data_IF_081973973063
#
_entry.id   IF_081973973063
#
_cell.length_a   1.000
_cell.length_b   1.000
_cell.length_c   1.000
_cell.angle_alpha   90.00
_cell.angle_beta   90.00
_cell.angle_gamma   90.00
#
_symmetry.space_group_name_H-M   'P 1'
#
loop_
_entity.id
_entity.type
_entity.pdbx_description
1 polymer ?
#
# COMPACT_ATOMS: atom_id res chain seq x y z
N UNK A 1 -6.98 -11.22 -10.26
CA UNK A 1 -5.39 -10.86 -9.82
C UNK A 1 -5.59 -11.75 -8.01
N UNK A 2 -5.44 -12.78 -7.74
CA UNK A 2 -4.95 -12.98 -6.11
C UNK A 2 -4.14 -11.90 -6.02
N UNK A 3 -4.63 -11.75 -4.13
CA UNK A 3 -3.73 -11.00 -3.36
C UNK A 3 -2.31 -11.96 -2.98
N UNK A 4 -0.94 -11.18 -2.76
CA UNK A 4 0.39 -11.54 -2.46
C UNK A 4 0.25 -12.41 -1.41
N UNK A 5 -0.60 -12.25 -0.90
CA UNK A 5 -1.30 -13.11 0.76
C UNK A 5 -1.74 -14.63 -0.38
N UNK A 6 -2.38 -14.64 -1.13
CA UNK A 6 -3.33 -16.03 -1.60
C UNK A 6 -1.85 -16.75 -2.82
N UNK A 7 -1.26 -15.88 -3.21
CA UNK A 7 0.43 -16.09 -3.99
C UNK A 7 0.95 -16.84 -3.29
N UNK A 8 1.39 -16.21 -2.25
CA UNK A 8 2.61 -16.56 -1.17
C UNK A 8 2.59 -16.95 0.03
N UNK A 9 1.78 -17.40 0.70
CA UNK A 9 1.28 -17.75 1.91
C UNK A 9 2.61 -17.38 3.28
N UNK A 10 3.91 -18.14 2.64
CA UNK A 10 4.98 -18.14 3.69
C UNK A 10 5.46 -16.64 3.57
N UNK A 11 5.44 -16.23 2.98
CA UNK A 11 6.12 -14.60 2.19
C UNK A 11 5.44 -13.63 3.05
N UNK A 12 4.08 -13.87 2.96
CA UNK A 12 2.72 -13.08 3.88
C UNK A 12 2.79 -13.07 5.43
N UNK A 13 2.98 -14.48 6.36
CA UNK A 13 3.08 -14.91 7.40
C UNK A 13 4.34 -14.20 7.87
N UNK A 14 5.74 -14.33 7.39
CA UNK A 14 6.82 -13.72 7.39
C UNK A 14 6.80 -12.70 8.12
N UNK A 15 6.19 -11.50 7.22
CA UNK A 15 5.40 -10.04 7.17
C UNK A 15 4.66 -10.18 7.93
N UNK A 16 3.38 -10.99 8.08
CA UNK A 16 2.74 -10.93 9.09
C UNK A 16 3.12 -10.81 10.76
N UNK A 17 3.62 -11.59 10.98
CA UNK A 17 4.58 -11.98 12.62
C UNK A 17 5.67 -11.50 12.98
N UNK A 18 6.18 -10.52 12.35
CA UNK A 18 7.81 -9.62 12.92
C UNK A 18 7.17 -8.17 12.67
N UNK A 19 7.58 -7.25 13.57
CA UNK A 19 7.98 -6.10 13.51
C UNK A 19 8.99 -5.33 12.81
N UNK A 20 9.97 -6.20 12.48
CA UNK A 20 11.07 -6.05 11.39
C UNK A 20 11.34 -7.65 11.01
N UNK A 21 11.52 -7.21 10.00
CA UNK A 21 12.27 -7.97 8.64
C UNK A 21 13.07 -7.15 7.84
N UNK A 22 14.07 -8.10 6.96
CA UNK A 22 15.07 -8.38 6.21
C UNK A 22 14.15 -8.01 4.74
N UNK A 23 14.82 -7.35 4.00
CA UNK A 23 14.39 -7.95 2.41
C UNK A 23 15.63 -7.91 1.55
N UNK A 24 16.10 -8.62 1.13
CA UNK A 24 16.94 -9.24 -0.11
C UNK A 24 16.66 -9.17 -1.48
N UNK A 25 16.90 -8.91 -2.25
CA UNK A 25 16.83 -8.57 -4.03
C UNK A 25 17.78 -9.56 -4.42
N UNK A 26 17.21 -10.60 -4.78
CA UNK A 26 18.36 -11.57 -6.00
C UNK A 26 17.49 -11.94 -6.77
N UNK A 27 18.45 -11.42 -8.20
CA UNK A 27 17.46 -11.45 -9.81
C UNK A 27 16.66 -10.53 -9.85
N UNK A 28 15.24 -11.51 -9.75
CA UNK A 28 13.88 -10.69 -10.12
C UNK A 28 12.69 -11.45 -9.02
N UNK A 29 13.46 -11.63 -7.88
CA UNK A 29 13.07 -12.60 -6.41
C UNK A 29 13.10 -11.00 -5.59
N UNK A 30 12.67 -10.76 -4.37
CA UNK A 30 12.55 -10.16 -2.68
C UNK A 30 12.44 -11.27 -2.32
N UNK A 31 13.68 -11.60 -1.09
CA UNK A 31 13.11 -12.73 -0.19
C UNK A 31 13.09 -12.08 0.94
N UNK A 32 11.90 -12.23 1.73
CA UNK A 32 12.15 -11.82 3.29
C UNK A 32 12.80 -12.29 3.72
N UNK A 33 13.43 -12.31 4.93
CA UNK A 33 13.83 -13.08 6.24
C UNK A 33 13.97 -12.22 7.39
N UNK A 34 14.63 -12.85 8.74
CA UNK A 34 14.62 -12.71 10.28
C UNK A 34 15.82 -11.66 10.63
N UNK A 35 16.95 -11.99 9.98
CA UNK A 35 18.40 -11.80 10.38
C UNK A 35 18.77 -10.76 9.35
N UNK A 36 19.95 -9.53 9.84
CA UNK A 36 20.95 -8.80 8.36
C UNK A 36 21.16 -9.65 7.56
N UNK A 37 21.67 -11.04 7.41
CA UNK A 37 22.80 -12.01 7.02
C UNK A 37 21.40 -12.32 6.09
N UNK A 38 21.82 -12.20 4.65
CA UNK A 38 21.07 -12.84 3.69
C UNK A 38 20.82 -14.84 4.07
N UNK A 39 20.05 -15.01 4.02
CA UNK A 39 19.65 -16.50 3.72
C UNK A 39 20.71 -17.28 2.59
N UNK A 40 20.92 -18.44 2.77
CA UNK A 40 21.40 -19.41 1.64
C UNK A 40 20.55 -19.52 1.06
N UNK A 41 20.63 -19.47 -0.53
CA UNK A 41 19.49 -19.63 -1.72
C UNK A 41 19.23 -21.30 -1.85
N UNK A 42 20.36 -21.95 -1.55
CA UNK A 42 20.49 -23.52 -1.63
C UNK A 42 19.81 -24.11 -0.18
N UNK A 43 19.22 -23.68 0.04
CA UNK A 43 18.53 -24.78 1.06
C UNK A 43 17.04 -24.62 0.80
N UNK A 44 16.94 -26.18 0.29
CA UNK A 44 15.67 -26.47 -0.20
C UNK A 44 14.51 -26.54 0.71
N UNK A 45 15.11 -26.92 2.57
CA UNK A 45 14.25 -27.65 3.01
C UNK A 45 12.99 -26.36 3.70
N UNK A 46 13.45 -25.12 3.29
CA UNK A 46 12.67 -23.63 4.14
C UNK A 46 11.53 -23.56 2.96
N UNK A 47 10.47 -23.22 3.13
CA UNK A 47 9.24 -22.71 2.62
C UNK A 47 9.72 -20.98 1.89
N UNK A 48 9.86 -21.65 0.67
CA UNK A 48 10.25 -19.78 0.02
C UNK A 48 9.75 -18.88 0.21
N UNK A 49 10.30 -17.96 1.26
CA UNK A 49 9.62 -16.95 1.68
C UNK A 49 10.20 -15.61 0.44
N UNK A 50 10.07 -15.73 -0.70
CA UNK A 50 10.56 -14.97 -1.84
C UNK A 50 8.98 -14.39 -2.15
N UNK A 51 8.79 -13.74 -3.00
CA UNK A 51 7.96 -12.61 -3.89
C UNK A 51 9.10 -12.38 -5.45
N UNK A 52 8.53 -12.54 -6.63
CA UNK A 52 8.75 -11.87 -7.68
C UNK A 52 8.24 -10.66 -7.70
N UNK A 53 9.73 -9.64 -7.85
CA UNK A 53 9.32 -7.79 -7.25
C UNK A 53 8.58 -7.56 -8.51
N UNK A 54 8.12 -7.61 -9.77
CA UNK A 54 7.19 -7.28 -10.72
C UNK A 54 5.75 -7.71 -10.06
N UNK A 55 5.62 -8.87 -9.30
CA UNK A 55 4.24 -8.76 -8.95
C UNK A 55 3.85 -8.07 -7.88
N UNK A 56 5.12 -7.89 -6.98
CA UNK A 56 4.89 -6.41 -5.89
C UNK A 56 4.67 -4.81 -6.41
N UNK A 57 5.26 -5.14 -8.02
CA UNK A 57 5.03 -3.86 -8.27
C UNK A 57 4.02 -3.70 -9.04
N UNK A 58 3.29 -4.31 -9.72
CA UNK A 58 1.96 -4.96 -10.61
C UNK A 58 0.68 -4.75 -9.77
N UNK A 59 1.01 -5.46 -8.14
CA UNK A 59 -0.02 -5.20 -7.44
C UNK A 59 -0.02 -3.66 -6.75
N UNK A 60 1.37 -3.35 -6.89
CA UNK A 60 0.91 -1.65 -6.08
C UNK A 60 0.21 -0.77 -7.37
N UNK A 61 0.63 -0.95 -8.33
CA UNK A 61 0.36 0.19 -9.58
C UNK A 61 -1.28 -0.59 -9.53
N UNK A 62 -1.75 -1.68 -9.58
CA UNK A 62 -3.11 -1.99 -9.70
C UNK A 62 -3.99 -1.03 -7.74
N UNK A 63 -3.23 -1.25 -6.73
CA UNK A 63 -3.76 0.02 -5.99
C UNK A 63 -4.00 1.27 -6.32
N UNK A 64 -2.46 1.82 -6.55
CA UNK A 64 -2.73 3.07 -6.82
C UNK A 64 -3.53 3.53 -8.00
N UNK A 65 -4.22 2.59 -8.92
CA UNK A 65 -5.68 2.93 -10.03
C UNK A 65 -6.91 3.07 -8.91
N UNK A 66 -7.09 2.05 -8.14
CA UNK A 66 -8.08 1.86 -7.56
C UNK A 66 -8.16 3.26 -6.85
N UNK A 67 -7.43 3.68 -6.11
CA UNK A 67 -7.32 4.43 -5.01
C UNK A 67 -7.38 5.81 -5.38
N UNK A 68 -6.76 6.14 -6.55
CA UNK A 68 -6.64 7.25 -7.47
C UNK A 68 -8.28 7.81 -7.55
N UNK A 69 -9.30 6.64 -8.32
CA UNK A 69 -10.43 7.08 -8.31
C UNK A 69 -11.18 7.27 -7.02
N UNK A 70 -11.04 6.87 -5.43
CA UNK A 70 -11.63 7.28 -4.93
C UNK A 70 -11.02 8.64 -3.68
N UNK A 71 -9.77 8.78 -4.16
CA UNK A 71 -9.59 10.32 -3.74
C UNK A 71 -9.78 11.47 -4.12
N UNK A 72 -10.20 10.84 -5.81
CA UNK A 72 -10.89 12.13 -7.19
C UNK A 72 -12.30 12.38 -6.48
N UNK A 73 -13.03 11.36 -5.98
CA UNK A 73 -14.34 11.79 -5.72
C UNK A 73 -14.14 12.10 -4.19
N UNK A 74 -13.37 12.10 -2.98
CA UNK A 74 -13.38 12.84 -2.33
C UNK A 74 -12.85 13.92 -2.52
N UNK A 75 -12.00 14.33 -3.19
CA UNK A 75 -11.64 15.52 -3.54
C UNK A 75 -12.21 16.32 -4.68
N UNK A 76 -13.12 15.78 -5.24
CA UNK A 76 -14.57 16.78 -5.63
C UNK A 76 -15.79 17.34 -5.13
N UNK A 77 -15.86 16.25 -3.76
CA UNK A 77 -16.35 16.98 -2.52
C UNK A 77 -15.97 17.75 -1.98
N UNK A 78 -14.52 17.88 -1.21
CA UNK A 78 -13.72 18.85 -0.86
C UNK A 78 -14.01 20.41 -1.96
N UNK A 79 -13.84 20.20 -3.02
CA UNK A 79 -13.59 21.36 -3.77
C UNK A 79 -15.15 21.93 -4.14
N UNK A 80 -16.31 21.25 -4.21
CA UNK A 80 -17.58 21.22 -3.97
C UNK A 80 -18.13 21.95 -2.43
N UNK A 81 -17.29 22.11 -1.45
CA UNK A 81 -17.83 22.73 -0.22
C UNK A 81 -18.58 21.49 0.89
N UNK A 82 -18.53 20.12 -0.14
CA UNK A 82 -19.35 19.16 0.73
C UNK A 82 -18.23 18.60 2.02
N UNK A 83 -19.24 18.55 3.23
CA UNK A 83 -18.15 17.80 3.97
C UNK A 83 -17.92 16.52 3.86
N UNK A 84 -16.38 16.30 4.35
CA UNK A 84 -16.49 14.18 3.82
C UNK A 84 -17.07 13.55 5.57
N UNK A 85 -16.95 12.23 5.44
CA UNK A 85 -17.47 11.59 7.17
C UNK A 85 -16.27 11.39 7.44
N UNK A 86 -15.84 11.17 8.86
CA UNK A 86 -14.91 10.71 9.81
C UNK A 86 -14.45 9.51 8.95
N UNK A 87 -15.04 8.83 8.19
CA UNK A 87 -14.67 7.28 7.88
C UNK A 87 -13.64 8.00 6.59
N UNK A 88 -14.03 8.96 5.81
CA UNK A 88 -13.66 9.26 4.35
C UNK A 88 -12.32 10.53 4.94
N UNK A 89 -12.67 11.00 5.90
CA UNK A 89 -11.44 11.84 6.42
C UNK A 89 -10.43 10.89 7.39
N UNK A 90 -10.88 10.07 7.66
CA UNK A 90 -9.75 8.30 8.50
C UNK A 90 -8.82 8.26 6.84
N UNK A 91 -9.90 8.04 6.22
CA UNK A 91 -9.44 7.29 4.78
C UNK A 91 -8.11 7.78 4.58
N UNK A 92 -8.47 8.97 3.66
CA UNK A 92 -7.44 9.81 2.99
C UNK A 92 -5.88 10.24 4.19
N UNK A 93 -6.25 10.49 5.34
CA UNK A 93 -4.98 10.55 5.74
C UNK A 93 -4.34 9.08 6.42
N UNK A 94 -5.28 8.10 6.39
CA UNK A 94 -4.19 6.67 6.48
C UNK A 94 -4.14 6.04 5.02
N UNK A 95 -5.23 4.85 4.41
CA UNK A 95 -5.19 3.69 3.86
C UNK A 95 -4.80 5.20 2.97
N UNK A 96 -5.66 5.73 2.29
CA UNK A 96 -5.57 6.54 1.22
C UNK A 96 -4.50 7.71 1.05
N UNK A 97 -3.64 7.74 1.86
CA UNK A 97 -2.30 8.37 1.42
C UNK A 97 -1.27 7.32 1.26
N UNK A 98 -0.76 7.13 -0.13
CA UNK A 98 -0.32 5.95 -0.77
C UNK A 98 1.02 6.21 -0.79
N UNK A 99 1.87 7.83 0.04
CA UNK A 99 3.25 8.23 0.05
C UNK A 99 4.18 7.53 0.58
N UNK A 100 3.92 6.69 1.73
CA UNK A 100 4.64 5.76 2.15
C UNK A 100 4.72 4.36 1.37
N UNK A 101 4.07 3.87 0.57
CA UNK A 101 3.93 2.38 -0.35
C UNK A 101 4.57 2.93 -1.71
N UNK A 102 4.32 4.22 -2.15
CA UNK A 102 5.15 4.98 -3.11
C UNK A 102 6.73 4.80 -3.06
N UNK A 103 7.34 5.36 -1.78
CA UNK A 103 8.76 5.44 -1.47
C UNK A 103 9.35 3.90 -1.28
N UNK A 104 8.41 3.06 -0.56
CA UNK A 104 8.84 1.93 -0.33
C UNK A 104 9.26 0.79 -1.52
N UNK A 105 8.02 1.00 -2.69
CA UNK A 105 8.36 0.11 -4.05
C UNK A 105 8.91 0.76 -4.57
N UNK A 106 9.49 2.54 -4.27
CA UNK A 106 10.79 2.47 -5.55
C UNK A 106 12.34 2.58 -4.51
N UNK A 107 12.04 2.17 -3.24
CA UNK A 107 13.44 1.88 -3.05
C UNK A 107 13.33 0.34 -2.65
N UNK A 108 12.34 -0.18 -2.92
CA UNK A 108 12.44 -1.97 -3.33
C UNK A 108 12.81 -1.95 -4.56
N UNK A 109 12.59 -1.59 -5.70
CA UNK A 109 12.96 -2.07 -7.02
C UNK A 109 14.50 -0.90 -7.52
N UNK A 110 15.00 -0.06 -6.79
CA UNK A 110 16.11 0.13 -6.96
C UNK A 110 17.15 -0.39 -5.78
N UNK A 111 17.18 -1.60 -5.64
CA UNK A 111 18.13 -2.49 -4.13
C UNK A 111 18.49 -3.09 -4.75
N UNK A 112 20.06 -2.97 -5.19
CA UNK A 112 20.59 -3.92 -5.76
C UNK A 112 20.39 -5.14 -5.99
N UNK A 113 21.05 -6.20 -6.58
CA UNK A 113 21.08 -7.36 -6.71
C UNK A 113 21.73 -7.74 -5.43
N UNK A 114 21.41 -8.90 -4.54
CA UNK A 114 22.22 -8.91 -3.32
C UNK A 114 21.97 -8.42 -2.18
N UNK A 115 21.70 -7.00 -2.22
CA UNK A 115 21.54 -5.87 -0.99
C UNK A 115 20.67 -6.49 -0.39
N UNK A 116 20.92 -6.08 0.54
CA UNK A 116 19.80 -6.41 1.90
C UNK A 116 19.19 -5.29 2.70
N UNK A 117 17.83 -4.84 2.41
CA UNK A 117 17.02 -3.49 3.37
C UNK A 117 16.78 -4.01 4.37
N UNK A 118 16.57 -3.28 5.42
CA UNK A 118 15.81 -3.59 6.83
C UNK A 118 14.23 -2.68 6.48
N UNK A 119 13.23 -3.54 6.94
CA UNK A 119 12.03 -2.96 6.73
C UNK A 119 11.73 -2.83 8.67
N UNK A 120 11.88 -1.46 8.96
CA UNK A 120 11.13 -1.57 10.01
C UNK A 120 9.89 -1.53 10.15
N UNK A 121 8.65 -1.40 11.52
CA UNK A 121 7.02 -1.45 11.66
C UNK A 121 6.57 -1.16 10.78
N UNK A 122 6.90 0.19 10.44
CA UNK A 122 5.53 1.26 9.01
C UNK A 122 5.67 0.84 7.87
N UNK A 123 7.04 0.42 7.64
CA UNK A 123 7.80 -0.12 6.22
C UNK A 123 6.77 -1.15 6.17
N UNK A 124 7.55 -2.29 7.31
CA UNK A 124 6.48 -3.82 7.19
C UNK A 124 5.11 -3.80 6.92
N UNK A 125 4.58 -2.76 8.01
CA UNK A 125 3.11 -2.78 7.64
C UNK A 125 2.48 -2.39 6.54
N UNK A 126 3.44 -1.38 6.12
CA UNK A 126 3.25 -0.68 4.07
C UNK A 126 3.17 -1.94 3.30
N UNK A 127 4.54 -1.81 3.34
CA UNK A 127 4.17 -4.09 2.69
C UNK A 127 3.47 -4.67 2.39
N UNK A 128 2.75 -5.25 4.11
CA UNK A 128 1.48 -6.21 4.10
C UNK A 128 0.22 -5.30 3.43
N UNK A 129 0.25 -4.02 3.78
CA UNK A 129 -0.87 -3.71 2.85
C UNK A 129 -1.04 -3.88 1.49
N UNK A 130 0.19 -3.33 0.68
CA UNK A 130 0.36 -3.72 -0.43
C UNK A 130 0.02 -5.28 -0.52
N UNK A 131 0.51 -6.46 -0.13
CA UNK A 131 0.32 -7.66 0.46
C UNK A 131 -0.80 -8.23 -0.18
N UNK A 132 -1.78 -7.36 1.06
CA UNK A 132 -3.51 -8.27 1.45
C UNK A 132 -4.14 -7.31 0.59
N UNK A 133 -3.53 -6.22 -0.23
CA UNK A 133 -4.68 -5.41 -1.76
C UNK A 133 -5.12 -6.46 -2.15
N UNK A 134 -6.29 -6.92 -2.17
CA UNK A 134 -7.40 -7.77 -3.41
C UNK A 134 -8.01 -6.40 -4.16
N UNK A 135 -7.54 -6.25 -5.29
CA UNK A 135 -8.60 -5.50 -6.21
C UNK A 135 -10.14 -6.00 -6.26
N UNK A 136 -10.69 -4.92 -5.53
CA UNK A 136 -12.30 -5.23 -5.65
C UNK A 136 -12.70 -5.73 -7.33
N UNK A 137 -13.27 -6.50 -7.16
CA UNK A 137 -13.94 -7.13 -8.24
C UNK A 137 -14.83 -5.99 -9.33
N UNK A 138 -14.48 -5.91 -10.60
CA UNK A 138 -14.79 -4.56 -11.35
C UNK A 138 -15.76 -4.71 -11.13
N UNK A 139 -17.06 -4.00 -10.55
CA UNK A 139 -17.95 -3.32 -10.79
C UNK A 139 -18.09 -2.99 -12.82
N UNK A 140 -17.88 -3.75 -13.14
CA UNK A 140 -18.48 -3.14 -14.69
C UNK A 140 -19.92 -2.82 -14.30
N UNK A 141 -20.48 -1.61 -14.41
CA UNK A 141 -21.33 -1.14 -14.58
C UNK A 141 -22.43 -1.42 -12.92
N UNK A 142 -21.98 -0.04 -11.83
CA UNK A 142 -23.50 0.27 -10.89
C UNK A 142 -22.92 1.79 -10.64
N UNK A 143 -23.78 2.42 -11.80
CA UNK A 143 -24.74 3.24 -11.86
C UNK A 143 -25.67 3.30 -10.66
N UNK A 144 -26.37 3.81 -9.96
CA UNK A 144 -27.01 4.20 -8.97
C UNK A 144 -26.86 3.68 -7.31
N UNK A 145 -27.18 4.17 -6.62
CA UNK A 145 -28.31 4.55 -5.80
C UNK A 145 -27.54 5.75 -4.59
N UNK A 146 -28.49 6.48 -4.21
CA UNK A 146 -28.77 7.75 -3.30
C UNK A 146 -29.22 7.45 -1.44
N UNK A 147 -28.81 8.99 -1.61
CA UNK A 147 -29.89 8.39 0.09
C UNK A 147 -28.55 8.04 1.47
N UNK A 148 -28.67 9.14 2.45
CA UNK A 148 -29.77 10.18 2.96
C UNK A 148 -28.15 10.67 3.72
N UNK A 149 -28.01 11.99 3.94
CA UNK A 149 -27.28 12.93 4.80
C UNK A 149 -27.81 12.69 6.12
N UNK A 150 -26.03 13.09 6.94
CA UNK A 150 -26.31 13.30 8.31
C UNK A 150 -25.59 14.41 8.21
N UNK A 151 -25.83 15.72 9.19
CA UNK A 151 -25.29 16.81 8.82
C UNK A 151 -23.77 16.98 9.54
N UNK A 152 -22.97 17.91 8.88
CA UNK A 152 -21.84 17.93 9.40
C UNK A 152 -21.68 19.34 10.30
N UNK A 153 -20.37 19.49 11.21
CA UNK A 153 -19.95 20.54 11.68
C UNK A 153 -18.85 21.24 10.97
N UNK A 154 -18.82 22.42 10.99
CA UNK A 154 -18.04 23.11 10.19
C UNK A 154 -16.48 23.19 10.86
N UNK A 155 -15.52 22.84 10.83
CA UNK A 155 -13.88 23.32 11.21
C UNK A 155 -12.74 22.64 10.54
N UNK A 156 -12.56 22.02 9.79
CA UNK A 156 -11.63 21.24 9.18
C UNK A 156 -11.14 21.46 8.00
N UNK A 157 -11.57 23.06 7.24
CA UNK A 157 -11.37 23.14 5.71
C UNK A 157 -10.29 23.94 5.66
N UNK A 158 -9.50 24.52 6.83
CA UNK A 158 -7.86 25.12 6.64
C UNK A 158 -7.25 24.53 6.33
N UNK A 159 -7.03 23.21 6.95
CA UNK A 159 -5.93 22.71 7.20
C UNK A 159 -5.48 22.08 6.23
N UNK A 160 -6.76 21.71 4.97
CA UNK A 160 -6.25 21.31 3.72
C UNK A 160 -5.84 22.09 2.31
N UNK A 161 -6.43 23.19 2.87
CA UNK A 161 -6.29 24.50 1.41
C UNK A 161 -4.55 24.69 1.64
N UNK A 162 -3.96 24.77 3.27
CA UNK A 162 -2.34 25.09 2.98
C UNK A 162 -1.72 23.94 2.62
N UNK A 163 -1.76 22.86 3.07
CA UNK A 163 -1.02 21.35 1.74
C UNK A 163 -0.89 21.79 0.91
N UNK A 164 -2.34 22.07 0.18
CA UNK A 164 -2.42 21.65 -1.56
C UNK A 164 -1.44 23.18 -1.97
N UNK A 165 -1.24 24.21 -1.15
CA UNK A 165 -0.46 25.56 -1.68
C UNK A 165 1.28 24.87 -1.72
N UNK A 166 1.27 24.33 -0.58
CA UNK A 166 2.94 24.32 -0.80
C UNK A 166 3.61 22.73 -1.42
N UNK A 167 2.33 22.35 -2.51
CA UNK A 167 3.02 21.41 -3.08
C UNK A 167 3.00 21.66 -4.63
N UNK A 168 2.64 23.14 -5.07
CA UNK A 168 2.95 23.76 -6.15
C UNK A 168 3.81 24.89 -6.15
N UNK A 169 4.77 24.84 -5.19
CA UNK A 169 5.84 26.25 -4.80
C UNK A 169 7.12 25.61 -5.48
#
# INVERSE_FOLDING_TARGET
>A
MLSIKELNTAFFKLLRDNETVYITNVANSAHLHLTPERPSMDDATVESEDIEIHILEEHYKKMKVEYKSIQSKLLSKINQVQALTNKEEEWLDGDGNLVDAEQLIVRLMALSCGSTLKLVSEEAYTLRKICEFSPSPKQENASSLSGKQDGPKKKSVERWQKKIYEQKG
#
